data_IF_117082004459
#
_entry.id   IF_117082004459
#
_cell.length_a   1.000
_cell.length_b   1.000
_cell.length_c   1.000
_cell.angle_alpha   90.00
_cell.angle_beta   90.00
_cell.angle_gamma   90.00
#
_symmetry.space_group_name_H-M   'P 1'
#
loop_
_entity.id
_entity.type
_entity.pdbx_description
1 polymer ?
#
# COMPACT_ATOMS: atom_id res chain seq x y z
N UNK A 1 -18.80 27.12 -24.38
CA UNK A 1 -17.70 27.62 -23.83
C UNK A 1 -17.68 27.12 -22.23
N UNK A 2 -16.72 26.00 -22.39
CA UNK A 2 -16.45 25.18 -21.30
C UNK A 2 -15.56 26.03 -20.19
N UNK A 3 -15.97 26.24 -19.13
CA UNK A 3 -15.70 26.92 -17.83
C UNK A 3 -14.10 27.02 -18.19
N UNK A 4 -13.61 28.05 -18.38
CA UNK A 4 -11.86 28.50 -18.37
C UNK A 4 -11.90 29.23 -17.02
N UNK A 5 -12.61 29.91 -15.99
CA UNK A 5 -12.74 30.34 -15.07
C UNK A 5 -12.48 28.88 -13.63
N UNK A 6 -13.09 27.31 -14.07
CA UNK A 6 -13.54 26.99 -12.99
C UNK A 6 -12.20 26.46 -12.70
N UNK A 7 -10.93 26.23 -14.17
CA UNK A 7 -9.97 25.62 -13.98
C UNK A 7 -8.81 26.49 -13.34
N UNK A 8 -8.62 28.07 -13.73
CA UNK A 8 -7.78 28.71 -13.07
C UNK A 8 -8.01 28.93 -11.72
N UNK A 9 -9.26 28.78 -10.47
CA UNK A 9 -9.88 28.63 -9.39
C UNK A 9 -9.05 27.35 -8.71
N UNK A 10 -9.12 26.08 -9.14
CA UNK A 10 -8.58 24.60 -9.09
C UNK A 10 -6.89 24.97 -9.22
N UNK A 11 -6.36 25.49 -10.00
CA UNK A 11 -5.09 25.91 -10.27
C UNK A 11 -4.57 26.79 -8.58
N UNK A 12 -5.61 27.82 -8.40
CA UNK A 12 -4.84 28.90 -7.61
C UNK A 12 -5.14 28.21 -6.37
N UNK A 13 -6.52 27.37 -5.77
CA UNK A 13 -6.39 26.89 -4.90
C UNK A 13 -5.30 25.38 -4.75
N UNK A 14 -4.76 24.89 -5.80
CA UNK A 14 -3.44 23.99 -5.44
C UNK A 14 -1.80 24.91 -5.32
N UNK A 15 -1.94 25.98 -5.63
CA UNK A 15 -1.21 26.79 -5.28
C UNK A 15 -1.40 27.48 -3.36
N UNK A 16 -2.15 27.78 -3.37
CA UNK A 16 -2.59 28.49 -2.10
C UNK A 16 -2.12 26.91 -1.35
N UNK A 17 -2.61 25.76 -1.50
CA UNK A 17 -2.63 24.56 -0.81
C UNK A 17 -1.08 24.28 -0.06
N UNK A 18 -0.47 24.25 -1.19
CA UNK A 18 0.84 23.78 -1.44
C UNK A 18 1.97 25.12 -0.85
N UNK A 19 1.66 25.79 -0.74
CA UNK A 19 2.13 27.36 0.23
C UNK A 19 1.77 26.94 2.10
N UNK A 20 0.69 27.20 1.80
CA UNK A 20 0.76 26.68 3.68
C UNK A 20 0.50 24.97 3.77
N UNK A 21 1.02 24.07 2.76
CA UNK A 21 1.93 23.10 3.32
C UNK A 21 3.00 23.02 3.74
N UNK A 22 3.74 23.82 2.89
CA UNK A 22 5.49 24.24 2.98
C UNK A 22 5.26 24.70 4.21
N UNK A 23 4.69 26.25 4.72
CA UNK A 23 5.03 26.69 6.22
C UNK A 23 4.65 26.02 6.99
N UNK A 24 3.28 25.14 6.73
CA UNK A 24 3.04 24.20 7.81
C UNK A 24 4.03 23.18 8.53
N UNK A 25 5.22 22.81 7.25
CA UNK A 25 6.05 21.73 7.47
C UNK A 25 6.89 22.19 8.14
N UNK A 26 6.94 23.33 7.54
CA UNK A 26 8.44 24.37 7.88
C UNK A 26 8.41 24.79 9.48
N UNK A 27 6.94 25.16 9.98
CA UNK A 27 6.89 25.06 10.98
C UNK A 27 7.12 23.95 12.59
N UNK A 28 6.57 23.23 12.24
CA UNK A 28 7.43 21.74 12.68
C UNK A 28 8.64 21.51 12.81
N UNK A 29 8.99 21.61 12.02
CA UNK A 29 10.74 21.35 11.32
C UNK A 29 11.23 22.49 12.42
N UNK A 30 11.33 23.68 12.33
CA UNK A 30 11.72 24.62 13.36
C UNK A 30 11.47 24.80 14.73
N UNK A 31 10.37 24.18 14.85
CA UNK A 31 9.83 23.70 16.62
C UNK A 31 10.89 22.66 17.04
N UNK A 32 10.98 21.46 16.48
CA UNK A 32 11.63 20.09 16.50
C UNK A 32 12.90 20.62 16.56
N UNK A 33 13.86 21.25 15.94
CA UNK A 33 15.10 21.66 15.91
C UNK A 33 15.45 22.84 17.23
N UNK A 34 14.20 23.55 17.48
CA UNK A 34 14.57 24.15 18.84
C UNK A 34 14.26 23.43 20.54
N UNK A 35 14.22 22.40 19.89
CA UNK A 35 14.34 21.42 21.26
C UNK A 35 15.76 21.03 21.71
N UNK A 36 16.39 20.79 20.42
CA UNK A 36 17.91 21.05 20.41
C UNK A 36 18.58 21.94 20.65
N UNK A 37 18.31 23.22 20.62
CA UNK A 37 18.67 24.64 20.91
C UNK A 37 18.72 25.31 22.15
N UNK A 38 17.48 24.56 23.15
CA UNK A 38 16.79 24.54 24.09
C UNK A 38 18.03 25.42 25.58
N UNK A 39 18.58 24.65 25.67
CA UNK A 39 19.70 25.07 27.00
C UNK A 39 20.02 26.79 27.27
N UNK A 40 20.04 27.08 25.73
CA UNK A 40 20.44 28.41 25.46
C UNK A 40 19.24 29.76 25.86
N UNK A 41 17.76 29.23 25.82
CA UNK A 41 16.60 30.31 25.47
C UNK A 41 15.44 29.64 26.71
N UNK A 42 15.57 30.22 27.93
CA UNK A 42 14.99 29.66 28.75
C UNK A 42 13.40 30.05 29.03
N UNK A 43 12.63 30.38 27.97
CA UNK A 43 11.61 31.31 28.05
C UNK A 43 10.84 30.73 26.77
N UNK A 44 10.31 29.81 25.95
CA UNK A 44 10.00 29.39 24.85
C UNK A 44 9.64 28.06 24.89
N UNK A 45 9.31 27.38 26.72
CA UNK A 45 8.77 25.67 26.29
C UNK A 45 7.29 25.82 25.76
N UNK A 46 6.28 26.58 26.18
CA UNK A 46 5.19 26.57 26.39
C UNK A 46 5.00 27.19 24.43
N UNK A 47 5.44 28.16 23.90
CA UNK A 47 5.39 28.85 22.66
C UNK A 47 5.72 28.06 21.18
N UNK A 48 6.06 26.71 22.06
CA UNK A 48 6.92 25.04 21.27
C UNK A 48 5.65 24.46 20.73
N UNK A 49 5.10 24.05 22.19
CA UNK A 49 3.90 23.00 21.65
C UNK A 49 2.37 23.99 21.37
N UNK A 50 2.34 24.75 21.45
CA UNK A 50 1.43 25.57 20.27
C UNK A 50 1.72 25.96 18.52
N UNK A 51 3.35 26.01 18.19
CA UNK A 51 3.95 26.08 16.97
C UNK A 51 3.72 24.46 16.56
N UNK A 52 3.82 23.20 17.15
CA UNK A 52 3.61 22.47 16.71
C UNK A 52 1.97 21.78 16.60
N UNK A 53 1.01 22.16 17.01
CA UNK A 53 -0.19 22.07 16.96
C UNK A 53 -0.81 22.78 15.81
N UNK A 54 0.10 24.27 15.20
CA UNK A 54 -0.66 24.51 14.91
C UNK A 54 0.15 24.14 13.41
N UNK A 55 1.26 24.04 13.16
CA UNK A 55 1.82 23.18 12.24
C UNK A 55 1.34 22.30 11.70
N UNK A 56 0.85 20.97 12.16
CA UNK A 56 0.04 19.80 12.09
C UNK A 56 -1.15 20.12 11.58
N UNK A 57 -1.65 21.54 11.81
CA UNK A 57 -3.29 21.91 11.31
C UNK A 57 -3.15 22.38 10.24
N UNK A 58 -2.27 23.50 10.43
CA UNK A 58 -2.17 23.82 8.30
C UNK A 58 -1.18 23.14 7.67
N UNK A 59 -0.61 22.11 7.74
CA UNK A 59 -0.35 20.99 7.02
C UNK A 59 -1.21 19.85 6.63
N UNK A 60 -2.39 19.71 7.55
CA UNK A 60 -3.56 18.80 7.26
C UNK A 60 -4.51 19.82 6.23
N UNK A 61 -4.72 20.73 6.51
CA UNK A 61 -5.79 21.90 5.70
C UNK A 61 -4.60 21.80 4.09
N UNK A 62 -3.77 22.17 3.87
CA UNK A 62 -2.73 22.42 2.92
C UNK A 62 -2.77 20.78 2.01
N UNK A 63 -2.67 19.72 2.45
CA UNK A 63 -2.86 18.33 1.59
C UNK A 63 -3.97 18.22 1.52
N UNK A 64 -4.99 18.73 2.16
CA UNK A 64 -6.48 18.19 1.93
C UNK A 64 -6.70 19.43 0.30
N UNK A 65 -6.65 20.77 0.33
CA UNK A 65 -6.29 21.50 -0.63
C UNK A 65 -5.95 20.98 -1.85
N UNK A 66 -4.54 20.83 -1.79
CA UNK A 66 -3.52 19.89 -2.90
C UNK A 66 -4.48 18.43 -3.29
N UNK A 67 -5.08 18.10 -2.33
CA UNK A 67 -5.60 16.74 -3.58
C UNK A 67 -7.17 17.12 -3.83
N UNK A 68 -7.67 18.14 -3.34
CA UNK A 68 -9.09 18.67 -4.31
C UNK A 68 -8.59 19.46 -5.46
N UNK A 69 -7.67 20.31 -5.61
CA UNK A 69 -6.94 20.67 -6.71
C UNK A 69 -6.89 19.39 -8.00
N UNK A 70 -6.71 18.71 -7.70
CA UNK A 70 -6.02 16.99 -8.32
C UNK A 70 -7.20 16.73 -8.51
N UNK A 71 -8.24 16.40 -7.99
CA UNK A 71 -9.58 15.47 -8.18
C UNK A 71 -10.34 15.95 -9.48
N UNK A 72 -9.26 15.98 -10.99
CA UNK A 72 -10.52 15.94 -12.31
C UNK A 72 -11.66 14.92 -11.97
N UNK A 73 -12.90 16.04 -11.96
CA UNK A 73 -13.79 14.89 -12.40
C UNK A 73 -13.97 15.33 -14.06
N UNK A 74 -13.50 14.55 -14.41
CA UNK A 74 -13.64 13.80 -16.42
C UNK A 74 -14.69 13.92 -16.83
N UNK A 75 -15.67 14.97 -17.25
CA UNK A 75 -16.71 15.60 -18.08
C UNK A 75 -16.09 15.67 -19.63
N UNK A 76 -15.00 14.83 -20.40
CA UNK A 76 -15.03 14.61 -21.94
C UNK A 76 -16.29 14.07 -22.38
N UNK A 77 -16.58 14.22 -23.62
CA UNK A 77 -17.46 12.98 -24.28
C UNK A 77 -16.28 12.01 -24.56
N UNK A 78 -16.70 10.69 -24.34
CA UNK A 78 -16.32 9.30 -24.26
C UNK A 78 -15.77 8.75 -25.54
N UNK A 79 -16.33 9.43 -26.64
CA UNK A 79 -15.83 8.73 -27.84
C UNK A 79 -14.51 8.72 -28.10
N UNK A 80 -13.47 9.88 -28.01
CA UNK A 80 -12.06 9.63 -28.27
C UNK A 80 -11.15 8.80 -27.76
N UNK A 81 -11.54 8.56 -26.48
CA UNK A 81 -10.57 7.45 -25.60
C UNK A 81 -10.51 6.05 -25.92
N UNK A 82 -11.77 5.66 -26.79
CA UNK A 82 -11.94 4.40 -26.84
C UNK A 82 -11.11 4.66 -28.74
N UNK A 83 -10.90 5.01 -29.20
CA UNK A 83 -10.12 5.10 -30.61
C UNK A 83 -8.80 4.67 -30.45
N UNK A 84 -8.11 5.73 -29.43
CA UNK A 84 -6.88 6.06 -28.89
C UNK A 84 -6.32 4.52 -28.02
N UNK A 85 -7.43 3.57 -27.35
CA UNK A 85 -7.37 2.20 -26.85
C UNK A 85 -7.36 1.50 -27.16
N UNK A 86 -7.90 1.40 -28.60
CA UNK A 86 -7.72 0.11 -30.19
C UNK A 86 -6.67 0.12 -30.29
N UNK A 87 -6.10 1.78 -31.05
CA UNK A 87 -5.18 1.64 -31.66
C UNK A 87 -3.70 1.16 -30.78
N UNK A 88 -3.70 1.26 -29.74
CA UNK A 88 -2.46 1.14 -28.66
C UNK A 88 -3.05 -0.44 -28.50
N UNK A 89 -4.04 -1.04 -28.45
CA UNK A 89 -4.22 -2.54 -28.52
C UNK A 89 -3.98 -3.33 -29.67
N UNK A 90 -4.18 -2.82 -30.65
CA UNK A 90 -3.51 -3.13 -31.79
C UNK A 90 -2.22 -3.04 -31.81
N UNK A 91 -1.51 -2.50 -31.79
CA UNK A 91 0.13 -2.12 -31.49
C UNK A 91 0.87 -2.71 -31.21
N UNK A 92 0.33 -2.98 -29.64
CA UNK A 92 1.13 -3.77 -28.95
C UNK A 92 0.73 -5.46 -29.14
N UNK A 93 0.13 -6.12 -29.99
CA UNK A 93 -0.32 -7.28 -30.72
C UNK A 93 0.56 -7.29 -31.89
N UNK A 94 2.26 -7.50 -31.91
CA UNK A 94 2.99 -8.80 -32.56
C UNK A 94 4.37 -8.63 -31.89
N UNK A 95 4.60 -9.96 -32.08
CA UNK A 95 6.38 -10.26 -32.26
C UNK A 95 7.14 -10.84 -30.40
N UNK A 96 6.59 -11.60 -29.61
CA UNK A 96 7.88 -12.23 -29.19
C UNK A 96 7.67 -13.98 -29.76
N UNK A 97 8.30 -14.30 -30.95
CA UNK A 97 7.68 -15.89 -31.12
C UNK A 97 8.68 -17.13 -30.57
N UNK A 98 7.78 -17.90 -30.06
CA UNK A 98 8.14 -19.17 -30.15
C UNK A 98 9.06 -19.70 -28.68
N UNK A 99 8.63 -19.82 -27.74
CA UNK A 99 9.40 -20.59 -26.90
C UNK A 99 7.99 -21.13 -26.26
N UNK A 100 7.37 -22.20 -26.35
CA UNK A 100 6.56 -23.34 -25.95
C UNK A 100 4.90 -22.91 -24.61
N UNK A 101 4.68 -22.05 -24.77
CA UNK A 101 3.40 -21.69 -24.35
C UNK A 101 2.61 -22.50 -23.71
N UNK A 102 2.42 -23.68 -24.25
CA UNK A 102 1.98 -25.12 -23.46
C UNK A 102 2.73 -25.88 -22.45
N UNK A 103 3.60 -25.11 -21.98
CA UNK A 103 4.38 -25.91 -21.01
C UNK A 103 4.36 -24.66 -19.87
N UNK A 104 4.36 -23.27 -20.17
CA UNK A 104 4.03 -22.58 -18.91
C UNK A 104 2.50 -22.22 -18.35
N UNK A 105 1.83 -22.76 -19.36
CA UNK A 105 0.49 -22.84 -18.72
C UNK A 105 -0.46 -23.53 -17.74
N UNK A 106 1.21 -25.26 -17.85
CA UNK A 106 0.60 -26.43 -17.16
C UNK A 106 1.45 -25.62 -15.80
N UNK A 107 2.45 -24.94 -15.29
CA UNK A 107 2.77 -24.87 -14.52
C UNK A 107 2.04 -23.87 -13.62
N UNK A 108 1.58 -22.58 -14.12
CA UNK A 108 0.67 -21.88 -13.43
C UNK A 108 -0.75 -21.91 -12.88
N UNK A 109 -1.32 -23.05 -13.02
CA UNK A 109 -2.84 -24.13 -12.68
C UNK A 109 -2.65 -24.74 -12.70
N UNK A 110 -1.04 -26.10 -12.09
CA UNK A 110 -0.91 -26.70 -10.64
C UNK A 110 -0.92 -26.63 -9.73
N UNK A 111 -1.75 -25.89 -8.59
CA UNK A 111 -1.61 -25.56 -7.14
C UNK A 111 -1.48 -26.60 -6.88
N UNK A 112 -0.07 -26.45 -6.64
CA UNK A 112 0.62 -27.89 -5.47
C UNK A 112 0.23 -27.34 -4.36
N UNK A 113 -0.51 -27.86 -3.96
CA UNK A 113 -1.18 -27.75 -2.43
C UNK A 113 -0.44 -28.14 -1.44
N UNK A 114 0.74 -27.14 -1.10
CA UNK A 114 1.48 -27.27 0.18
C UNK A 114 1.44 -26.92 1.15
N UNK A 115 2.09 -27.19 2.38
CA UNK A 115 1.81 -27.03 3.65
C UNK A 115 3.17 -26.83 4.18
N UNK A 116 3.58 -25.60 5.23
CA UNK A 116 4.82 -25.57 5.81
C UNK A 116 4.73 -26.35 7.47
N UNK A 117 5.82 -26.94 7.59
CA UNK A 117 5.77 -28.03 8.71
C UNK A 117 6.50 -26.94 9.97
N UNK A 118 5.27 -27.02 10.87
CA UNK A 118 5.42 -25.92 11.82
C UNK A 118 7.05 -25.93 12.65
N UNK A 119 7.59 -27.44 12.63
CA UNK A 119 8.67 -27.37 13.28
C UNK A 119 10.59 -27.08 12.38
N UNK A 120 9.77 -27.52 11.13
CA UNK A 120 11.06 -26.74 10.64
C UNK A 120 10.87 -26.22 9.23
N UNK A 121 9.80 -25.70 9.22
CA UNK A 121 9.04 -24.54 8.15
C UNK A 121 9.09 -24.82 6.60
N UNK A 122 10.00 -26.45 6.53
CA UNK A 122 10.02 -27.19 5.14
C UNK A 122 8.83 -26.77 4.41
N UNK A 123 8.69 -27.32 3.47
CA UNK A 123 7.22 -26.96 2.53
C UNK A 123 7.06 -28.78 2.47
N UNK A 124 5.84 -29.38 2.46
CA UNK A 124 5.34 -30.32 2.61
C UNK A 124 4.35 -30.47 1.64
N UNK A 125 3.94 -31.38 0.52
CA UNK A 125 2.59 -31.80 0.63
C UNK A 125 1.72 -31.91 1.41
N UNK A 126 0.54 -31.30 0.68
CA UNK A 126 -0.80 -30.50 1.57
C UNK A 126 -1.35 -31.93 2.31
N UNK A 127 -1.22 -33.47 1.85
CA UNK A 127 -1.67 -34.63 2.14
C UNK A 127 -0.41 -35.59 2.78
N UNK A 128 0.66 -34.70 3.05
CA UNK A 128 1.88 -35.42 3.90
C UNK A 128 1.54 -35.87 5.54
N UNK A 129 1.65 -36.61 5.45
CA UNK A 129 1.06 -37.28 7.25
C UNK A 129 2.32 -37.03 8.11
N UNK A 130 3.60 -36.73 7.43
CA UNK A 130 4.83 -36.99 7.98
C UNK A 130 6.18 -35.66 7.27
N UNK A 131 6.66 -34.81 8.05
CA UNK A 131 7.60 -33.70 7.18
C UNK A 131 8.76 -34.80 6.59
N UNK A 132 9.13 -34.28 5.27
CA UNK A 132 10.01 -34.75 4.44
C UNK A 132 11.16 -34.42 5.25
N UNK A 133 11.93 -33.39 5.32
CA UNK A 133 12.83 -32.77 6.47
C UNK A 133 12.94 -33.13 7.67
N UNK A 134 12.41 -33.16 8.46
CA UNK A 134 12.52 -33.15 10.04
C UNK A 134 11.76 -34.60 10.67
N UNK A 135 11.15 -35.08 9.42
CA UNK A 135 10.24 -36.33 9.99
C UNK A 135 9.30 -36.16 11.47
N UNK A 136 8.95 -34.78 11.26
CA UNK A 136 7.51 -34.72 12.14
C UNK A 136 6.52 -35.09 11.69
N UNK A 137 5.21 -35.40 12.67
CA UNK A 137 4.07 -35.85 12.27
C UNK A 137 3.22 -34.55 11.83
N UNK A 138 2.54 -34.34 10.88
CA UNK A 138 1.66 -33.08 10.22
C UNK A 138 0.46 -33.30 10.22
N UNK A 139 -0.06 -34.42 10.93
CA UNK A 139 -1.48 -35.35 11.12
C UNK A 139 -1.88 -34.20 12.38
N UNK A 140 -3.18 -33.70 12.14
CA UNK A 140 -4.05 -32.90 13.26
C UNK A 140 -3.55 -31.63 13.46
N UNK A 141 -2.82 -31.05 12.04
CA UNK A 141 -2.69 -29.52 12.28
C UNK A 141 -3.57 -28.53 11.24
N UNK A 142 -3.96 -27.54 11.45
CA UNK A 142 -4.53 -27.15 10.25
C UNK A 142 -3.86 -26.37 9.55
N UNK A 143 -4.10 -25.59 8.30
CA UNK A 143 -2.99 -24.54 7.50
C UNK A 143 -3.59 -23.05 7.56
N UNK A 144 -2.84 -22.06 7.62
CA UNK A 144 -3.01 -21.17 7.08
C UNK A 144 -2.88 -20.66 5.89
N UNK A 145 -4.36 -19.93 5.42
CA UNK A 145 -4.60 -19.71 4.45
C UNK A 145 -3.87 -18.79 3.51
N UNK A 146 -3.37 -17.67 4.58
CA UNK A 146 -2.12 -16.54 4.05
C UNK A 146 -0.39 -16.91 4.04
N UNK A 147 -0.19 -17.76 5.32
CA UNK A 147 0.88 -18.40 5.10
C UNK A 147 1.83 -19.70 4.73
N UNK A 148 0.47 -20.30 4.86
CA UNK A 148 0.40 -22.19 4.55
C UNK A 148 1.34 -22.81 5.58
N UNK A 149 1.53 -22.45 6.91
CA UNK A 149 2.14 -22.65 8.11
C UNK A 149 0.96 -23.76 8.73
N UNK A 150 1.39 -24.54 9.26
CA UNK A 150 0.54 -25.51 9.51
C UNK A 150 0.61 -25.27 11.42
N UNK A 151 -0.63 -25.43 12.04
CA UNK A 151 -0.81 -24.70 13.17
C UNK A 151 -1.70 -26.00 13.96
N UNK A 152 -1.82 -25.66 15.20
CA UNK A 152 -2.42 -26.07 16.50
C UNK A 152 -4.51 -26.05 15.94
N UNK A 153 -5.12 -27.30 16.17
CA UNK A 153 -6.39 -26.85 15.42
C UNK A 153 -7.06 -26.19 16.65
N UNK A 154 -6.81 -25.56 17.89
CA UNK A 154 -7.39 -25.04 18.79
C UNK A 154 -6.77 -23.38 19.14
N UNK A 155 -5.33 -23.15 18.05
CA UNK A 155 -5.32 -22.10 18.07
C UNK A 155 -5.93 -20.79 17.28
N UNK A 156 -6.39 -19.71 17.89
CA UNK A 156 -7.60 -18.88 17.56
C UNK A 156 -6.64 -18.16 16.11
N UNK A 157 -4.92 -17.86 16.57
CA UNK A 157 -4.28 -17.13 15.46
C UNK A 157 -3.18 -18.01 14.94
N UNK A 158 -2.82 -17.48 13.84
CA UNK A 158 -1.62 -18.29 12.91
C UNK A 158 -0.08 -17.72 14.03
N UNK A 159 0.78 -19.11 14.54
CA UNK A 159 1.76 -18.57 15.12
C UNK A 159 2.86 -17.60 14.31
N UNK A 160 2.54 -18.05 12.62
CA UNK A 160 3.65 -17.38 11.75
C UNK A 160 3.36 -15.79 11.42
N UNK A 161 2.21 -15.79 11.29
CA UNK A 161 1.70 -14.45 10.41
C UNK A 161 0.43 -13.76 11.09
N UNK A 162 -0.05 -14.48 12.52
CA UNK A 162 -0.75 -13.96 13.27
C UNK A 162 -2.33 -13.42 12.64
N UNK A 163 -2.74 -14.15 11.69
CA UNK A 163 -3.92 -13.99 11.08
C UNK A 163 -4.79 -15.12 12.01
N UNK A 164 -5.85 -14.39 11.98
CA UNK A 164 -7.17 -15.02 12.92
C UNK A 164 -8.24 -15.76 12.10
N UNK A 165 -7.87 -17.04 12.80
CA UNK A 165 -8.49 -18.29 12.36
C UNK A 165 -10.66 -18.03 12.06
N UNK A 166 -10.83 -17.07 12.98
CA UNK A 166 -12.37 -16.63 13.21
C UNK A 166 -12.62 -15.96 12.09
N UNK A 167 -11.68 -15.45 11.03
CA UNK A 167 -12.36 -14.33 9.88
C UNK A 167 -12.13 -14.99 8.91
N UNK A 168 -12.16 -16.23 8.83
CA UNK A 168 -11.82 -17.11 7.28
C UNK A 168 -12.67 -17.76 7.42
#
# INVERSE_FOLDING_TARGET
MYNRLEDSTRIIIGIIGGIIYAVGVGLIIFSFASFFLAPAIGMVFTSMFTLVILGIVASSIGRALVGMARTRKYSGPLDDQRSLRREVQEDMTYNYTFVSDREAKTERKKSQSYSRCPECDAENDDRASTCQNCGASLVGYKKCSLCYKLNEMDKRFCSNCGHDFNLD
#
